data_IF_012948161055
#
_entry.id   IF_012948161055
#
_cell.length_a   1.000
_cell.length_b   1.000
_cell.length_c   1.000
_cell.angle_alpha   90.00
_cell.angle_beta   90.00
_cell.angle_gamma   90.00
#
_symmetry.space_group_name_H-M   'P 1'
#
loop_
_entity.id
_entity.type
_entity.pdbx_description
1 polymer ?
#
# COMPACT_ATOMS: atom_id res chain seq x y z
N UNK A 1 32.50 25.88 24.61
CA UNK A 1 33.04 24.51 23.20
C UNK A 1 31.72 23.89 23.30
N UNK A 2 31.27 23.63 25.07
CA UNK A 2 30.77 21.72 24.85
C UNK A 2 28.82 21.90 23.75
N UNK A 3 28.62 22.98 24.16
CA UNK A 3 27.06 23.42 23.33
C UNK A 3 27.12 22.97 21.61
N UNK A 4 27.89 23.79 21.10
CA UNK A 4 27.96 23.52 19.51
C UNK A 4 27.89 21.90 18.96
N UNK A 5 28.73 20.96 20.00
CA UNK A 5 29.08 19.62 19.66
C UNK A 5 27.49 19.37 19.50
N UNK A 6 26.88 19.40 20.57
CA UNK A 6 25.75 18.70 20.73
C UNK A 6 24.62 19.25 19.93
N UNK A 7 24.92 20.21 19.62
CA UNK A 7 23.79 20.68 18.26
C UNK A 7 24.35 20.23 16.86
N UNK A 8 25.68 20.00 16.77
CA UNK A 8 25.96 19.11 15.38
C UNK A 8 25.64 17.88 15.53
N UNK A 9 25.50 16.92 16.71
CA UNK A 9 25.32 15.79 17.22
C UNK A 9 23.89 15.18 16.44
N UNK A 10 23.22 16.55 17.42
CA UNK A 10 21.40 16.39 17.29
C UNK A 10 21.18 16.37 15.36
N UNK A 11 22.37 17.23 14.80
CA UNK A 11 21.60 17.44 13.56
C UNK A 11 21.66 16.85 12.40
N UNK A 12 23.25 15.71 12.88
CA UNK A 12 23.89 14.74 12.29
C UNK A 12 22.71 12.87 12.92
N UNK A 13 22.25 13.21 13.47
CA UNK A 13 21.23 12.07 13.96
C UNK A 13 20.11 12.47 13.34
N UNK A 14 19.63 13.54 13.23
CA UNK A 14 18.48 13.62 11.99
C UNK A 14 18.59 13.36 10.49
N UNK A 15 19.68 13.97 10.38
CA UNK A 15 19.94 13.08 8.83
C UNK A 15 20.17 11.74 8.79
N UNK A 16 20.68 11.22 9.76
CA UNK A 16 20.98 9.94 9.60
C UNK A 16 19.92 9.07 9.57
N UNK A 17 18.80 9.77 10.75
CA UNK A 17 17.38 9.13 10.24
C UNK A 17 16.63 8.96 9.12
N UNK A 18 16.76 10.58 8.73
CA UNK A 18 15.84 10.81 7.17
C UNK A 18 16.58 10.13 6.04
N UNK A 19 17.70 9.90 6.16
CA UNK A 19 18.54 8.66 5.18
C UNK A 19 18.10 7.16 5.11
N UNK A 20 18.11 6.67 6.87
CA UNK A 20 17.99 5.21 7.19
C UNK A 20 15.87 5.29 6.69
N UNK A 21 15.10 6.28 6.62
CA UNK A 21 13.68 6.08 6.26
C UNK A 21 13.85 6.22 4.44
N UNK A 22 14.57 6.89 3.74
CA UNK A 22 14.44 6.79 2.48
C UNK A 22 15.02 5.60 2.36
N UNK A 23 16.16 5.00 2.48
CA UNK A 23 16.39 3.59 1.94
C UNK A 23 15.93 2.12 2.73
N UNK A 24 14.67 2.74 3.64
CA UNK A 24 13.98 1.81 4.03
C UNK A 24 12.27 1.43 3.11
N UNK A 25 12.42 2.77 2.73
CA UNK A 25 11.20 3.32 1.24
C UNK A 25 11.56 2.19 0.06
N UNK A 26 12.64 2.62 -0.18
CA UNK A 26 13.33 1.70 -1.85
C UNK A 26 13.54 0.40 -1.14
N UNK A 27 13.78 -0.49 0.32
CA UNK A 27 13.34 -1.62 0.43
C UNK A 27 12.17 -1.72 0.42
N UNK A 28 11.13 -1.59 0.73
CA UNK A 28 9.78 -1.66 0.42
C UNK A 28 9.37 -1.83 -0.71
N UNK A 29 9.98 -0.55 -1.46
CA UNK A 29 9.19 -0.72 -3.21
C UNK A 29 9.78 -1.70 -4.06
N UNK A 30 11.26 -2.21 -3.72
CA UNK A 30 11.26 -3.50 -4.04
C UNK A 30 10.62 -4.36 -3.86
N UNK A 31 9.61 -4.72 -2.92
CA UNK A 31 9.12 -6.03 -2.50
C UNK A 31 7.57 -5.87 -3.66
N UNK A 32 7.84 -4.80 -4.15
CA UNK A 32 6.40 -4.79 -5.23
C UNK A 32 6.85 -4.29 -6.24
N UNK A 33 7.64 -4.51 -6.78
CA UNK A 33 8.35 -4.25 -8.32
C UNK A 33 8.71 -5.54 -9.16
N UNK A 34 8.21 -6.42 -9.81
CA UNK A 34 9.03 -6.87 -10.79
C UNK A 34 10.26 -7.30 -10.71
N UNK A 35 11.02 -8.65 -10.36
CA UNK A 35 12.04 -8.45 -9.72
C UNK A 35 12.78 -8.18 -8.76
N UNK A 36 12.13 -7.18 -7.92
CA UNK A 36 12.58 -6.58 -6.71
C UNK A 36 13.06 -7.28 -5.67
N UNK A 37 11.89 -8.13 -5.40
CA UNK A 37 11.77 -9.28 -4.11
C UNK A 37 12.76 -10.33 -4.37
N UNK A 38 13.18 -11.05 -5.31
CA UNK A 38 14.48 -11.77 -5.52
C UNK A 38 16.10 -11.02 -6.02
N UNK A 39 16.15 -9.74 -5.78
CA UNK A 39 17.05 -9.25 -6.28
C UNK A 39 17.11 -8.45 -5.67
N UNK A 40 18.53 -8.52 -4.51
CA UNK A 40 19.40 -7.91 -3.54
C UNK A 40 20.14 -6.87 -4.26
N UNK A 41 20.21 -6.77 -5.57
CA UNK A 41 21.42 -5.90 -6.09
C UNK A 41 20.33 -4.72 -6.55
N UNK A 42 19.18 -4.43 -7.30
CA UNK A 42 18.45 -3.32 -7.78
C UNK A 42 19.38 -2.02 -7.03
N UNK A 43 19.66 -1.30 -8.19
CA UNK A 43 19.65 0.02 -7.37
C UNK A 43 18.88 0.98 -7.50
N UNK A 44 18.67 2.20 -6.75
CA UNK A 44 17.51 2.95 -6.36
C UNK A 44 17.62 3.62 -7.82
N UNK A 45 17.71 3.68 -9.06
CA UNK A 45 17.26 4.16 -9.95
C UNK A 45 17.14 2.98 -10.95
N UNK A 46 17.25 1.99 -11.11
CA UNK A 46 16.64 0.92 -11.61
C UNK A 46 15.21 0.20 -10.64
N UNK A 47 14.98 0.35 -9.22
CA UNK A 47 13.82 0.40 -8.61
C UNK A 47 12.91 1.16 -9.28
N UNK A 48 13.34 2.77 -9.17
CA UNK A 48 12.44 4.15 -9.88
C UNK A 48 12.10 3.53 -11.03
N UNK A 49 12.83 3.02 -11.80
CA UNK A 49 12.38 2.62 -13.54
C UNK A 49 11.59 1.65 -13.72
N UNK A 50 11.77 0.61 -12.99
CA UNK A 50 10.56 -0.52 -12.87
C UNK A 50 9.40 -0.66 -12.09
N UNK A 51 9.29 0.31 -11.26
CA UNK A 51 8.02 1.23 -10.48
C UNK A 51 7.55 1.68 -11.40
N UNK A 52 7.88 2.40 -12.37
CA UNK A 52 7.56 3.61 -13.02
C UNK A 52 6.85 2.68 -13.99
N UNK A 53 7.79 1.53 -14.80
CA UNK A 53 7.09 0.80 -16.10
C UNK A 53 6.36 -0.34 -15.44
N UNK A 54 6.16 -0.83 -14.22
CA UNK A 54 5.07 -1.91 -13.63
C UNK A 54 3.53 -1.32 -13.63
N UNK A 55 3.67 0.20 -12.93
CA UNK A 55 2.32 1.02 -13.17
C UNK A 55 1.81 0.90 -14.34
N UNK A 56 2.55 1.47 -15.39
CA UNK A 56 1.92 1.34 -16.82
C UNK A 56 2.14 -0.02 -17.08
N UNK A 57 2.43 -1.00 -16.93
CA UNK A 57 1.60 -2.69 -17.10
C UNK A 57 0.59 -3.07 -16.44
N UNK A 58 0.28 -2.34 -15.07
CA UNK A 58 -0.89 -2.71 -14.58
C UNK A 58 -2.04 -1.84 -15.19
N UNK A 59 -1.31 -0.74 -15.40
CA UNK A 59 -2.68 0.28 -16.04
C UNK A 59 -3.01 -0.24 -17.58
N UNK A 60 -2.49 -0.73 -18.28
CA UNK A 60 -3.33 -1.33 -19.56
C UNK A 60 -3.68 -2.69 -19.34
N UNK A 61 -3.20 -3.47 -17.87
CA UNK A 61 -3.92 -5.00 -17.77
C UNK A 61 -4.89 -4.46 -17.57
N UNK A 62 -5.74 -3.48 -16.95
CA UNK A 62 -7.07 -2.95 -16.55
C UNK A 62 -7.52 -2.33 -17.68
N UNK A 63 -7.02 -1.59 -18.34
CA UNK A 63 -7.89 -0.88 -20.11
C UNK A 63 -8.38 -1.95 -20.56
N UNK A 64 -7.28 -3.13 -20.39
CA UNK A 64 -7.86 -4.29 -21.49
C UNK A 64 -8.58 -4.90 -21.09
N UNK A 65 -8.92 -5.47 -19.86
CA UNK A 65 -9.93 -5.75 -19.19
C UNK A 65 -10.87 -5.26 -19.28
N UNK A 66 -11.62 -4.16 -19.14
CA UNK A 66 -12.50 -3.18 -18.77
C UNK A 66 -13.24 -3.23 -20.34
N UNK A 67 -12.26 -2.74 -21.49
CA UNK A 67 -12.62 -3.12 -23.04
C UNK A 67 -13.14 -4.56 -23.21
N UNK A 68 -12.58 -5.77 -22.85
CA UNK A 68 -12.95 -7.21 -22.83
C UNK A 68 -14.45 -7.20 -22.33
N UNK A 69 -14.59 -6.50 -21.26
CA UNK A 69 -15.97 -6.92 -20.60
C UNK A 69 -16.89 -6.06 -21.25
N UNK A 70 -16.68 -4.88 -21.40
CA UNK A 70 -17.59 -3.64 -22.39
C UNK A 70 -18.03 -4.37 -23.70
N UNK A 71 -16.94 -5.35 -24.57
CA UNK A 71 -17.18 -5.91 -25.64
C UNK A 71 -18.19 -7.28 -25.08
N UNK A 72 -18.05 -8.26 -24.37
CA UNK A 72 -19.02 -8.88 -23.85
C UNK A 72 -20.30 -8.60 -23.20
N UNK A 73 -20.45 -7.45 -22.77
CA UNK A 73 -21.71 -6.62 -22.69
C UNK A 73 -22.39 -5.82 -23.37
N UNK A 74 -21.62 -6.07 -24.83
CA UNK A 74 -21.82 -4.96 -25.88
C UNK A 74 -22.82 -6.14 -26.91
N UNK A 75 -23.22 -7.35 -27.16
CA UNK A 75 -23.64 -8.36 -28.29
C UNK A 75 -24.50 -8.04 -28.55
N UNK A 76 -25.61 -8.14 -29.39
CA UNK A 76 -26.19 -7.22 -30.43
C UNK A 76 -27.94 -7.40 -30.32
N UNK A 77 -28.36 -6.68 -29.63
CA UNK A 77 -29.80 -6.37 -30.07
C UNK A 77 -30.43 -6.76 -31.66
N UNK A 78 -30.65 -8.20 -31.84
CA UNK A 78 -31.13 -8.90 -32.65
C UNK A 78 -32.72 -9.30 -32.29
N UNK A 79 -33.42 -8.17 -33.04
CA UNK A 79 -35.19 -8.35 -33.15
C UNK A 79 -35.91 -9.58 -32.84
N UNK A 80 -36.09 -10.16 -31.71
CA UNK A 80 -37.25 -11.23 -31.23
C UNK A 80 -38.22 -10.45 -30.64
N UNK A 81 -39.60 -10.41 -31.70
CA UNK A 81 -40.56 -10.22 -31.23
C UNK A 81 -41.45 -11.46 -30.06
N UNK A 82 -41.57 -11.49 -29.24
CA UNK A 82 -42.55 -12.38 -28.38
C UNK A 82 -42.42 -13.20 -27.18
N UNK A 83 -43.12 -12.50 -26.16
CA UNK A 83 -43.82 -13.24 -25.24
C UNK A 83 -43.14 -14.59 -24.16
N UNK A 84 -43.28 -13.74 -22.86
CA UNK A 84 -43.62 -15.02 -21.39
C UNK A 84 -42.93 -14.86 -20.22
N UNK A 85 -43.79 -14.86 -19.74
CA UNK A 85 -43.34 -14.15 -18.25
C UNK A 85 -42.65 -15.35 -17.71
N UNK A 86 -41.87 -14.91 -16.27
CA UNK A 86 -42.26 -15.76 -15.17
C UNK A 86 -41.47 -14.82 -13.75
N UNK A 87 -42.08 -14.48 -13.08
CA UNK A 87 -42.00 -15.28 -11.69
C UNK A 87 -41.36 -14.57 -11.19
N UNK A 88 -41.00 -13.34 -10.17
CA UNK A 88 -40.35 -12.80 -8.42
C UNK A 88 -39.99 -14.14 -8.20
N UNK A 89 -38.51 -13.84 -7.92
CA UNK A 89 -38.53 -14.47 -6.14
C UNK A 89 -37.13 -13.62 -5.40
N UNK A 90 -37.77 -13.29 -3.76
CA UNK A 90 -36.92 -12.17 -3.12
C UNK A 90 -35.76 -13.04 -2.53
N UNK A 91 -34.79 -11.98 -1.87
CA UNK A 91 -33.85 -11.72 -1.29
C UNK A 91 -33.82 -11.62 -0.21
N UNK A 92 -33.47 -12.28 0.87
CA UNK A 92 -33.96 -11.48 2.16
C UNK A 92 -32.93 -10.76 2.61
N UNK A 93 -33.52 -9.86 3.27
CA UNK A 93 -32.51 -8.86 4.38
C UNK A 93 -31.83 -9.94 5.25
N UNK A 94 -31.08 -10.17 5.96
CA UNK A 94 -30.42 -10.55 7.25
C UNK A 94 -29.48 -9.04 8.19
N UNK A 95 -29.80 -8.76 8.89
CA UNK A 95 -29.03 -8.18 9.95
C UNK A 95 -28.45 -8.81 10.94
N UNK A 96 -27.36 -8.49 11.33
CA UNK A 96 -26.74 -8.62 13.11
C UNK A 96 -25.68 -7.87 12.48
N UNK A 97 -25.28 -7.12 13.61
CA UNK A 97 -24.64 -6.82 14.73
C UNK A 97 -24.24 -7.73 15.39
N UNK A 98 -22.50 -7.52 15.77
CA UNK A 98 -22.14 -6.12 16.50
C UNK A 98 -20.51 -6.63 16.50
N UNK A 99 -20.00 -5.77 17.82
CA UNK A 99 -18.82 -4.63 17.65
C UNK A 99 -17.95 -5.69 18.10
N UNK A 100 -16.46 -5.76 17.62
CA UNK A 100 -15.05 -6.48 18.86
C UNK A 100 -13.77 -5.70 18.61
N UNK A 101 -14.18 -5.27 20.38
CA UNK A 101 -13.10 -4.36 20.76
C UNK A 101 -11.27 -4.76 19.89
N UNK A 102 -10.28 -4.03 20.34
CA UNK A 102 -9.56 -4.52 20.04
C UNK A 102 -9.12 -4.68 21.32
N UNK A 103 -8.25 -5.90 21.52
CA UNK A 103 -7.44 -6.60 22.61
C UNK A 103 -5.94 -5.87 23.11
N UNK A 104 -5.87 -4.70 23.81
CA UNK A 104 -4.60 -4.29 24.14
C UNK A 104 -3.69 -4.99 25.11
N UNK A 105 -3.22 -5.56 24.96
CA UNK A 105 -2.24 -5.90 25.99
C UNK A 105 -0.54 -6.25 25.84
N UNK A 106 0.43 -5.39 25.94
CA UNK A 106 0.76 -4.64 27.14
C UNK A 106 1.99 -4.84 27.27
N UNK A 107 2.94 -3.58 27.22
CA UNK A 107 4.32 -3.85 28.12
C UNK A 107 5.42 -3.52 27.13
N UNK A 108 6.16 -2.73 26.42
CA UNK A 108 7.35 -2.45 26.73
C UNK A 108 7.69 -1.01 26.88
N UNK A 109 8.35 -0.09 28.40
CA UNK A 109 8.48 0.83 28.45
C UNK A 109 9.49 1.54 27.64
N UNK A 110 9.22 1.64 26.79
CA UNK A 110 10.15 2.87 25.78
C UNK A 110 9.22 4.34 25.47
N UNK A 111 8.44 4.50 25.93
CA UNK A 111 7.24 5.60 25.51
C UNK A 111 7.76 7.37 26.03
N UNK A 112 7.74 7.04 27.51
CA UNK A 112 8.50 8.00 28.14
C UNK A 112 9.91 9.12 27.73
N UNK A 113 10.77 8.82 26.66
CA UNK A 113 12.30 9.15 26.08
C UNK A 113 12.87 8.93 24.67
N UNK A 114 11.01 8.52 23.54
CA UNK A 114 11.34 9.17 22.43
C UNK A 114 11.26 10.40 21.90
N UNK A 115 12.07 10.81 21.34
CA UNK A 115 12.25 12.11 20.23
C UNK A 115 10.89 11.88 19.62
N UNK A 116 10.27 13.43 19.59
CA UNK A 116 8.94 13.02 18.04
C UNK A 116 9.59 12.94 16.89
N UNK A 117 10.50 12.73 16.46
CA UNK A 117 11.54 11.91 15.55
C UNK A 117 11.08 10.93 15.46
N UNK A 118 11.63 10.16 16.45
CA UNK A 118 11.42 8.66 16.99
C UNK A 118 10.41 8.03 16.78
N UNK A 119 9.11 9.04 17.01
CA UNK A 119 7.94 8.19 17.28
C UNK A 119 7.32 8.00 15.93
N UNK A 120 7.74 9.38 14.68
CA UNK A 120 7.40 9.63 13.61
C UNK A 120 8.04 8.86 12.74
N UNK A 121 9.12 8.34 12.90
CA UNK A 121 9.79 7.16 12.47
C UNK A 121 9.29 5.70 12.24
N UNK A 122 8.60 5.10 13.61
CA UNK A 122 8.22 4.33 14.06
C UNK A 122 6.92 3.97 13.02
N UNK A 123 5.76 4.97 13.37
CA UNK A 123 4.84 5.17 12.68
C UNK A 123 4.69 4.80 11.39
N UNK A 124 5.80 5.17 10.34
CA UNK A 124 5.98 5.47 9.10
C UNK A 124 6.82 3.51 8.77
N UNK A 125 7.63 3.36 9.64
CA UNK A 125 8.08 1.55 9.82
C UNK A 125 6.72 1.11 9.60
N UNK A 126 6.00 0.95 10.94
CA UNK A 126 4.94 0.41 10.65
C UNK A 126 3.91 0.08 9.35
N UNK A 127 4.06 1.55 9.14
CA UNK A 127 2.94 1.53 7.95
C UNK A 127 3.50 0.96 6.76
N UNK A 128 4.82 0.74 6.58
CA UNK A 128 5.61 -0.03 5.44
C UNK A 128 5.08 -1.62 5.58
N UNK A 129 5.46 -1.71 6.71
CA UNK A 129 5.38 -3.27 7.19
C UNK A 129 3.27 -3.92 6.79
N UNK A 130 2.47 -3.08 6.35
CA UNK A 130 1.18 -3.28 6.50
C UNK A 130 0.80 -4.08 5.08
N UNK A 131 1.89 -3.73 4.24
CA UNK A 131 1.06 -4.54 2.79
C UNK A 131 2.21 -5.67 2.29
#
# INVERSE_FOLDING_TARGET
GSGAAAAVARRNERERNRVRLVNLGFAALRQHVPHGAASKKMSKVETLRSAVEYIRALQRLLDEHDAANAAANAFPDGRGEGGGGYSSSASPSLGSSAPGSPCSSEESGYDAALSPEERELLDFTSWLGSY
#
